data_IF_661674385199
#
_entry.id   IF_661674385199
#
_cell.length_a   1.000
_cell.length_b   1.000
_cell.length_c   1.000
_cell.angle_alpha   90.00
_cell.angle_beta   90.00
_cell.angle_gamma   90.00
#
_symmetry.space_group_name_H-M   'P 1'
#
loop_
_entity.id
_entity.type
_entity.pdbx_description
1 polymer ?
#
# COMPACT_ATOMS: atom_id res chain seq x y z
N UNK A 1 1.69 -21.78 -1.46
CA UNK A 1 2.87 -20.48 -0.80
C UNK A 1 2.30 -20.25 0.48
N UNK A 2 2.69 -19.82 1.33
CA UNK A 2 2.37 -19.75 2.87
C UNK A 2 2.75 -18.65 3.35
N UNK A 3 3.28 -17.67 2.91
CA UNK A 3 3.95 -16.63 3.41
C UNK A 3 3.07 -15.42 3.67
N UNK A 4 2.76 -15.11 4.79
CA UNK A 4 2.18 -13.90 5.26
C UNK A 4 1.76 -12.98 3.57
N UNK A 5 3.46 -12.30 3.37
CA UNK A 5 3.46 -11.48 2.36
C UNK A 5 2.65 -11.76 1.30
N UNK A 6 2.48 -13.12 0.68
CA UNK A 6 2.02 -13.30 -0.88
C UNK A 6 0.69 -13.09 -0.31
N UNK A 7 -0.19 -13.95 0.51
CA UNK A 7 -1.13 -14.01 0.94
C UNK A 7 -1.89 -12.61 0.56
N UNK A 8 -1.35 -11.44 2.08
CA UNK A 8 -2.06 -10.47 2.18
C UNK A 8 -1.77 -9.45 1.18
N UNK A 9 -0.51 -9.75 0.55
CA UNK A 9 -0.02 -8.81 -0.79
C UNK A 9 -1.17 -9.35 -1.75
N UNK A 10 -1.38 -10.33 -2.49
CA UNK A 10 -2.32 -10.52 -3.37
C UNK A 10 -3.77 -10.27 -2.64
N UNK A 11 -4.40 -10.16 -1.67
CA UNK A 11 -5.95 -9.66 -1.13
C UNK A 11 -5.55 -8.23 -1.29
N UNK A 12 -4.34 -7.20 -0.88
CA UNK A 12 -4.45 -5.52 -1.05
C UNK A 12 -4.54 -5.46 -2.69
N UNK A 13 -3.92 -6.25 -3.46
CA UNK A 13 -3.78 -6.09 -4.91
C UNK A 13 -5.47 -6.69 -5.64
N UNK A 14 -6.41 -6.81 -4.60
CA UNK A 14 -7.57 -7.66 -5.38
C UNK A 14 -7.13 -8.71 -6.27
N UNK A 15 -6.66 -9.52 -5.87
CA UNK A 15 -6.24 -10.67 -6.69
C UNK A 15 -6.38 -11.83 -5.59
N UNK A 16 -7.49 -12.83 -6.28
CA UNK A 16 -7.83 -14.02 -5.28
C UNK A 16 -7.02 -15.15 -5.31
N UNK A 17 -6.49 -15.34 -4.32
CA UNK A 17 -5.40 -16.56 -4.80
C UNK A 17 -6.28 -17.59 -3.84
N UNK A 18 -6.62 -18.50 -5.18
CA UNK A 18 -6.80 -19.83 -4.98
C UNK A 18 -5.93 -20.98 -5.33
N UNK A 19 -5.46 -21.60 -4.25
CA UNK A 19 -4.43 -22.93 -4.26
C UNK A 19 -5.00 -24.04 -5.02
N UNK A 20 -3.96 -24.87 -5.56
CA UNK A 20 -4.59 -26.17 -6.37
C UNK A 20 -5.47 -27.04 -5.24
N UNK A 21 -6.80 -27.49 -4.97
CA UNK A 21 -7.17 -28.30 -4.19
C UNK A 21 -6.56 -29.87 -3.50
N UNK A 22 -6.44 -30.10 -2.52
CA UNK A 22 -6.27 -31.94 -2.92
C UNK A 22 -6.95 -32.75 -3.62
N UNK A 23 -6.35 -33.77 -4.59
CA UNK A 23 -6.66 -34.58 -5.21
C UNK A 23 -7.52 -33.95 -6.38
N UNK A 24 -6.83 -32.33 -7.23
CA UNK A 24 -7.23 -31.77 -8.40
C UNK A 24 -6.54 -31.66 -8.89
N UNK A 25 -6.10 -32.97 -9.63
CA UNK A 25 -4.61 -32.98 -11.37
C UNK A 25 -5.28 -32.33 -12.28
N UNK A 26 -6.33 -32.19 -12.96
CA UNK A 26 -7.15 -31.10 -13.78
C UNK A 26 -6.97 -29.50 -13.70
N UNK A 27 -7.11 -29.25 -12.55
CA UNK A 27 -6.53 -28.29 -12.18
C UNK A 27 -5.01 -27.70 -12.75
N UNK A 28 -3.93 -28.72 -12.97
CA UNK A 28 -2.69 -28.17 -13.85
C UNK A 28 -2.30 -28.72 -15.04
N UNK A 29 -3.63 -29.04 -15.33
CA UNK A 29 -3.47 -29.46 -17.24
C UNK A 29 -2.94 -28.50 -18.13
N UNK A 30 -2.97 -27.21 -18.03
CA UNK A 30 -2.47 -26.05 -18.72
C UNK A 30 -0.81 -25.99 -18.40
N UNK A 31 -0.72 -26.38 -17.10
CA UNK A 31 0.96 -26.10 -17.04
C UNK A 31 1.22 -26.95 -17.22
N UNK A 32 0.79 -28.97 -17.29
CA UNK A 32 1.48 -30.17 -17.43
C UNK A 32 1.58 -29.90 -19.07
N UNK A 33 0.65 -28.98 -19.73
CA UNK A 33 0.96 -29.36 -21.06
C UNK A 33 1.90 -28.31 -21.65
N UNK A 34 2.08 -26.89 -21.09
CA UNK A 34 3.12 -26.13 -21.20
C UNK A 34 4.81 -26.54 -20.99
N UNK A 35 5.18 -27.39 -19.74
CA UNK A 35 5.98 -28.38 -19.23
C UNK A 35 6.28 -29.38 -20.25
N UNK A 36 5.39 -30.10 -20.87
CA UNK A 36 5.82 -31.25 -22.10
C UNK A 36 6.24 -30.77 -23.23
N UNK A 37 6.02 -29.22 -23.51
CA UNK A 37 6.96 -28.75 -24.36
C UNK A 37 7.88 -28.23 -24.69
N UNK A 38 8.65 -27.52 -22.85
CA UNK A 38 9.48 -27.31 -22.44
C UNK A 38 10.50 -28.20 -22.44
N UNK A 39 9.87 -29.74 -21.97
CA UNK A 39 10.69 -31.07 -21.59
C UNK A 39 10.70 -32.05 -23.08
N UNK A 40 9.77 -31.61 -24.12
CA UNK A 40 9.70 -32.15 -25.45
C UNK A 40 10.23 -31.64 -26.26
N UNK A 41 10.90 -30.33 -26.64
CA UNK A 41 10.67 -29.20 -27.31
C UNK A 41 11.71 -28.33 -27.18
N UNK A 42 11.74 -28.20 -26.26
CA UNK A 42 13.02 -26.71 -25.84
C UNK A 42 14.47 -27.46 -25.32
N UNK A 43 14.53 -28.37 -23.86
CA UNK A 43 15.37 -29.40 -23.56
C UNK A 43 15.95 -30.15 -24.84
N UNK A 44 15.52 -30.47 -25.59
CA UNK A 44 16.60 -31.47 -26.92
C UNK A 44 17.04 -30.66 -27.56
N UNK A 45 16.87 -29.22 -27.74
CA UNK A 45 17.23 -28.34 -28.67
C UNK A 45 18.52 -28.13 -28.13
N UNK A 46 18.79 -27.67 -26.74
CA UNK A 46 20.21 -28.10 -25.97
C UNK A 46 20.84 -28.77 -25.30
N UNK A 47 20.36 -29.87 -25.64
CA UNK A 47 20.88 -30.78 -25.25
C UNK A 47 22.52 -31.18 -25.97
N UNK A 48 23.04 -30.66 -26.88
CA UNK A 48 24.06 -31.02 -27.62
C UNK A 48 24.83 -29.34 -27.41
N UNK A 49 24.33 -28.24 -25.96
CA UNK A 49 25.21 -27.76 -25.34
C UNK A 49 26.66 -27.72 -24.33
N UNK A 50 27.18 -28.11 -24.79
CA UNK A 50 28.26 -28.39 -23.14
C UNK A 50 28.20 -26.93 -22.53
N UNK A 51 28.61 -26.80 -21.22
CA UNK A 51 28.71 -26.04 -20.22
C UNK A 51 27.24 -25.15 -20.23
N UNK A 52 26.45 -25.56 -20.78
CA UNK A 52 25.23 -24.57 -20.26
C UNK A 52 24.92 -23.66 -19.14
N UNK A 53 25.04 -22.18 -19.09
CA UNK A 53 24.80 -21.26 -18.43
C UNK A 53 23.34 -20.83 -18.27
N UNK A 54 23.32 -20.28 -17.14
CA UNK A 54 21.78 -19.82 -16.72
C UNK A 54 21.11 -18.85 -17.52
N UNK A 55 22.23 -17.76 -17.54
CA UNK A 55 22.31 -16.89 -18.97
C UNK A 55 21.60 -16.77 -20.34
N UNK A 56 22.62 -18.48 -20.99
CA UNK A 56 22.19 -18.57 -21.87
C UNK A 56 21.13 -19.68 -22.06
N UNK A 57 20.76 -20.19 -21.05
CA UNK A 57 19.04 -20.72 -21.17
C UNK A 57 18.03 -19.67 -21.19
N UNK A 58 18.33 -18.67 -20.50
CA UNK A 58 16.79 -17.70 -20.71
C UNK A 58 16.86 -16.91 -21.91
N UNK A 59 18.00 -16.88 -22.51
CA UNK A 59 17.99 -16.07 -23.82
C UNK A 59 17.59 -17.22 -25.04
N UNK A 60 17.84 -18.60 -24.85
CA UNK A 60 17.02 -19.37 -25.54
C UNK A 60 15.67 -19.40 -24.97
N UNK A 61 15.74 -19.82 -24.29
CA UNK A 61 13.91 -19.97 -23.61
C UNK A 61 12.82 -18.85 -24.04
N UNK A 62 13.54 -17.40 -23.97
CA UNK A 62 12.92 -16.55 -23.96
C UNK A 62 12.99 -16.25 -25.95
N UNK A 63 14.01 -16.85 -26.64
CA UNK A 63 14.07 -16.63 -28.43
C UNK A 63 12.71 -17.70 -28.60
N UNK A 64 12.89 -19.20 -28.11
CA UNK A 64 11.72 -20.51 -28.18
C UNK A 64 10.27 -19.59 -28.12
N UNK A 65 10.12 -19.32 -26.77
CA UNK A 65 8.84 -18.99 -26.28
C UNK A 65 8.30 -18.10 -27.29
N UNK A 66 8.75 -16.66 -27.77
CA UNK A 66 8.73 -15.52 -28.85
C UNK A 66 8.43 -16.17 -30.07
N UNK A 67 9.45 -17.03 -30.67
CA UNK A 67 9.28 -16.78 -32.53
C UNK A 67 8.61 -18.42 -32.38
N UNK A 68 8.68 -19.47 -32.12
CA UNK A 68 8.28 -20.94 -31.91
C UNK A 68 6.99 -21.25 -31.22
N UNK A 69 6.87 -21.26 -29.43
CA UNK A 69 5.50 -21.27 -28.44
C UNK A 69 4.70 -20.54 -28.92
N UNK A 70 4.47 -19.54 -28.74
CA UNK A 70 3.66 -18.24 -29.04
C UNK A 70 2.76 -18.41 -30.57
N UNK A 71 3.92 -18.43 -31.32
CA UNK A 71 3.28 -18.68 -32.79
C UNK A 71 2.82 -19.46 -33.81
N UNK A 72 2.94 -20.73 -33.00
CA UNK A 72 2.67 -21.74 -33.75
C UNK A 72 1.14 -22.24 -32.86
N UNK A 73 0.32 -22.86 -33.94
CA UNK A 73 -0.76 -23.27 -34.08
C UNK A 73 -1.27 -24.65 -32.79
N UNK A 74 -1.68 -24.22 -31.94
CA UNK A 74 -2.36 -25.27 -30.45
C UNK A 74 -3.41 -26.20 -31.42
N UNK A 75 -3.20 -27.36 -31.04
CA UNK A 75 -4.57 -28.13 -31.31
C UNK A 75 -5.64 -28.02 -30.90
N UNK A 76 -5.40 -28.11 -29.22
CA UNK A 76 -6.99 -27.31 -28.18
C UNK A 76 -7.65 -25.88 -28.78
N UNK A 77 -6.75 -25.17 -29.35
CA UNK A 77 -7.80 -23.90 -29.11
C UNK A 77 -7.58 -23.79 -31.17
N UNK A 78 -7.02 -24.18 -31.80
CA UNK A 78 -6.99 -23.88 -33.14
C UNK A 78 -5.90 -22.99 -33.64
N UNK A 79 -5.78 -22.16 -32.93
CA UNK A 79 -4.83 -20.82 -33.23
C UNK A 79 -3.98 -20.80 -32.51
N UNK A 80 -2.74 -19.58 -32.79
CA UNK A 80 -1.33 -19.61 -32.29
C UNK A 80 -1.79 -18.72 -30.63
N UNK A 81 -0.79 -19.09 -29.44
CA UNK A 81 -1.12 -18.28 -28.45
C UNK A 81 -1.33 -16.39 -28.58
N UNK A 82 -0.31 -16.02 -29.25
CA UNK A 82 -0.07 -14.77 -29.75
C UNK A 82 -1.39 -14.16 -30.31
N UNK A 83 -1.98 -14.82 -31.35
CA UNK A 83 -3.04 -14.35 -31.85
C UNK A 83 -3.88 -14.11 -31.06
N UNK A 84 -4.44 -15.28 -30.02
CA UNK A 84 -5.40 -15.11 -28.75
C UNK A 84 -5.48 -14.33 -28.01
N UNK A 85 -4.08 -13.94 -27.38
CA UNK A 85 -4.04 -13.14 -26.90
C UNK A 85 -4.07 -11.45 -26.91
N UNK A 86 -3.45 -11.36 -28.69
CA UNK A 86 -4.13 -10.07 -28.84
C UNK A 86 -5.60 -9.57 -29.49
N UNK A 87 -6.48 -10.47 -30.24
CA UNK A 87 -7.80 -10.79 -30.15
C UNK A 87 -8.92 -10.55 -29.27
N UNK A 88 -8.37 -11.18 -28.25
CA UNK A 88 -9.34 -11.26 -27.00
C UNK A 88 -9.59 -10.45 -26.01
N UNK A 89 -10.55 -10.00 -25.43
CA UNK A 89 -10.75 -8.36 -24.71
C UNK A 89 -9.47 -8.63 -23.72
N UNK A 90 -9.25 -7.63 -23.69
CA UNK A 90 -7.78 -7.24 -22.91
C UNK A 90 -8.64 -6.82 -21.17
N UNK A 91 -8.69 -7.80 -20.28
CA UNK A 91 -8.81 -7.20 -18.74
C UNK A 91 -7.87 -6.98 -18.16
N UNK A 92 -6.79 -7.00 -18.44
CA UNK A 92 -5.69 -6.59 -17.72
C UNK A 92 -5.61 -5.69 -16.97
N UNK A 93 -5.06 -5.17 -15.82
CA UNK A 93 -5.12 -3.94 -14.86
C UNK A 93 -3.11 -3.45 -15.13
N UNK A 94 -3.03 -2.37 -15.15
CA UNK A 94 -2.02 -2.03 -15.21
C UNK A 94 -1.08 -2.44 -13.76
N UNK A 95 0.38 -2.57 -14.60
CA UNK A 95 1.19 -3.20 -12.89
C UNK A 95 1.46 -1.69 -12.19
N UNK A 96 1.07 -1.93 -11.14
CA UNK A 96 1.21 -1.32 -9.84
C UNK A 96 2.73 -0.82 -9.73
N UNK A 97 2.93 0.62 -9.53
CA UNK A 97 4.60 1.13 -9.52
C UNK A 97 5.15 -0.01 -8.34
N UNK A 98 6.85 -0.20 -8.12
CA UNK A 98 7.78 -0.84 -7.72
C UNK A 98 7.10 -0.36 -5.79
N UNK A 99 7.09 1.04 -5.84
CA UNK A 99 6.99 1.25 -4.26
C UNK A 99 5.35 0.68 -3.79
N UNK A 100 4.44 0.77 -4.68
CA UNK A 100 3.33 -0.39 -4.66
C UNK A 100 3.37 -1.30 -4.23
N UNK A 101 3.99 -2.00 -4.93
CA UNK A 101 3.82 -3.42 -4.77
C UNK A 101 4.98 -3.78 -3.47
N UNK A 102 6.00 -3.42 -3.01
CA UNK A 102 6.77 -3.18 -1.93
C UNK A 102 5.88 -2.95 -1.17
N UNK A 103 5.15 -2.36 -0.92
CA UNK A 103 4.07 -1.87 0.28
C UNK A 103 3.18 -2.83 0.43
N UNK A 104 2.40 -3.59 -0.72
CA UNK A 104 1.29 -4.53 -1.22
C UNK A 104 1.50 -5.59 -0.71
N UNK A 105 3.11 -6.54 -0.80
CA UNK A 105 3.87 -7.12 -0.04
C UNK A 105 4.38 -7.07 1.39
N UNK A 106 3.70 -6.85 2.28
CA UNK A 106 4.09 -6.76 3.36
C UNK A 106 3.45 -8.01 4.76
N UNK A 107 3.87 -8.16 5.50
CA UNK A 107 3.21 -8.84 5.64
C UNK A 107 2.31 -7.87 7.52
N UNK A 108 1.70 -7.92 7.83
CA UNK A 108 0.94 -7.11 8.89
C UNK A 108 0.91 -7.95 10.06
N UNK A 109 1.35 -7.39 11.30
CA UNK A 109 1.63 -7.72 12.58
C UNK A 109 0.76 -6.99 13.61
N UNK A 110 0.49 -7.06 14.44
CA UNK A 110 0.37 -6.49 15.69
C UNK A 110 1.08 -6.59 16.80
N UNK A 111 1.88 -5.73 17.52
CA UNK A 111 2.75 -5.54 18.35
C UNK A 111 2.44 -4.16 19.86
N UNK A 112 2.30 -4.48 20.90
CA UNK A 112 2.70 -3.82 21.75
C UNK A 112 3.47 -3.26 21.58
N UNK A 113 3.41 -1.90 22.09
CA UNK A 113 4.31 -0.61 22.31
C UNK A 113 4.70 -0.46 23.93
N UNK A 114 6.16 -0.46 23.94
CA UNK A 114 6.14 0.06 25.41
C UNK A 114 6.31 1.32 25.88
N UNK A 115 5.47 2.17 26.73
CA UNK A 115 4.72 2.92 27.28
C UNK A 115 5.84 3.70 27.48
N UNK A 116 7.00 3.28 28.20
CA UNK A 116 8.00 4.19 29.05
C UNK A 116 8.92 4.37 28.01
N UNK A 117 9.33 4.42 26.75
CA UNK A 117 10.45 4.93 26.27
C UNK A 117 9.92 5.12 24.73
N UNK A 118 7.99 4.45 24.61
CA UNK A 118 7.60 4.74 23.20
C UNK A 118 8.29 3.69 22.00
N UNK A 119 8.62 2.96 22.52
CA UNK A 119 9.18 1.95 21.37
C UNK A 119 8.54 0.28 21.16
N UNK A 120 8.60 -0.16 20.08
CA UNK A 120 7.90 -1.12 19.56
C UNK A 120 8.99 -2.48 19.46
N UNK A 121 9.03 -3.54 19.16
CA UNK A 121 10.89 -4.76 18.86
C UNK A 121 10.07 -5.51 17.81
N UNK A 122 10.45 -5.58 16.68
CA UNK A 122 10.31 -6.75 15.61
C UNK A 122 11.64 -7.33 15.59
N UNK A 123 11.68 -9.05 15.20
CA UNK A 123 12.77 -9.91 15.02
C UNK A 123 14.13 -9.28 15.64
N UNK A 124 13.91 -8.52 17.31
CA UNK A 124 15.02 -8.32 18.21
C UNK A 124 15.30 -6.85 17.78
N UNK A 125 14.58 -5.82 16.86
CA UNK A 125 15.27 -5.06 16.57
C UNK A 125 14.27 -3.95 17.17
N UNK A 126 14.80 -2.75 18.04
CA UNK A 126 13.95 -2.02 18.53
C UNK A 126 13.51 -0.88 17.44
N UNK A 127 12.08 -0.58 17.47
CA UNK A 127 11.67 0.62 16.39
C UNK A 127 11.15 1.81 17.38
N UNK A 128 11.27 3.26 16.82
CA UNK A 128 10.78 4.33 17.28
C UNK A 128 9.53 5.01 16.98
N UNK A 129 8.24 5.01 17.96
CA UNK A 129 7.38 4.83 17.27
C UNK A 129 7.36 6.62 17.47
N UNK A 130 6.52 7.28 16.39
CA UNK A 130 6.08 8.86 16.97
C UNK A 130 5.28 8.73 17.59
N UNK A 131 5.57 10.04 18.58
CA UNK A 131 4.73 10.51 19.63
C UNK A 131 3.25 10.82 19.95
N UNK A 132 3.11 11.05 18.63
CA UNK A 132 2.04 11.33 18.41
C UNK A 132 0.88 9.84 18.50
N UNK A 133 1.29 8.88 18.19
CA UNK A 133 0.56 7.69 18.40
C UNK A 133 1.10 6.89 19.72
N UNK A 134 2.09 7.83 20.43
CA UNK A 134 2.37 7.24 22.35
C UNK A 134 0.98 6.84 22.64
N UNK A 135 -0.21 6.76 22.79
CA UNK A 135 -1.25 7.08 23.65
C UNK A 135 -1.96 5.26 23.23
N UNK A 136 -1.08 5.06 22.46
CA UNK A 136 -1.64 3.61 21.95
C UNK A 136 -0.90 2.80 22.11
N UNK A 137 -1.84 1.46 22.76
CA UNK A 137 -0.97 0.50 23.25
C UNK A 137 -0.24 -0.68 22.29
N UNK A 138 -1.34 -1.26 21.42
CA UNK A 138 -1.67 -2.60 20.30
C UNK A 138 -1.34 -1.02 19.17
N UNK A 139 -0.17 -1.67 18.03
CA UNK A 139 0.01 -1.13 17.09
C UNK A 139 0.46 -2.36 15.81
N UNK A 140 -0.66 -1.52 14.55
CA UNK A 140 -0.72 -2.60 13.52
C UNK A 140 0.79 -2.31 12.79
N UNK A 141 1.87 -3.05 12.21
CA UNK A 141 2.63 -3.35 12.19
C UNK A 141 3.11 -3.57 10.61
N UNK A 142 3.50 -3.04 9.36
CA UNK A 142 4.06 -4.00 8.14
C UNK A 142 5.11 -3.66 7.58
N UNK A 143 5.45 -4.82 7.48
CA UNK A 143 6.74 -5.06 6.58
C UNK A 143 7.40 -6.14 6.26
N UNK A 144 8.15 -6.80 5.34
CA UNK A 144 8.71 -7.66 4.96
C UNK A 144 9.60 -8.55 5.32
N UNK A 145 9.23 -9.93 6.28
CA UNK A 145 9.91 -10.59 7.08
C UNK A 145 11.28 -10.82 6.89
N UNK A 146 12.03 -10.90 5.63
CA UNK A 146 13.49 -10.82 4.94
C UNK A 146 13.97 -9.62 5.19
N UNK A 147 13.40 -8.28 5.04
CA UNK A 147 13.92 -7.21 5.27
C UNK A 147 13.42 -5.96 5.69
N UNK A 148 14.00 -5.37 6.99
CA UNK A 148 13.17 -4.62 7.88
C UNK A 148 13.81 -3.40 7.74
N UNK A 149 14.32 -3.28 6.69
CA UNK A 149 14.83 -1.80 5.92
C UNK A 149 13.39 -0.80 6.24
N UNK A 150 12.43 -1.29 5.74
CA UNK A 150 11.55 -0.51 5.86
C UNK A 150 10.31 -1.29 6.32
N UNK A 151 9.63 -0.13 7.31
CA UNK A 151 9.07 -0.66 8.23
C UNK A 151 7.84 0.09 8.45
N UNK A 152 6.45 0.24 8.56
CA UNK A 152 5.35 0.98 8.55
C UNK A 152 4.57 0.96 9.62
N UNK A 153 3.87 1.82 10.45
CA UNK A 153 2.28 2.02 10.75
C UNK A 153 1.47 1.86 9.87
N UNK A 154 0.82 1.19 10.23
CA UNK A 154 -0.96 1.02 9.33
C UNK A 154 -1.63 1.45 10.79
N UNK A 155 -3.38 1.71 9.95
CA UNK A 155 -4.34 1.65 10.32
C UNK A 155 -4.89 0.29 10.43
N UNK A 156 -5.13 -0.64 11.80
CA UNK A 156 -5.59 -1.75 11.95
C UNK A 156 -6.67 -2.10 11.18
N UNK A 157 -7.83 -1.00 10.96
CA UNK A 157 -9.22 -1.23 10.35
C UNK A 157 -9.15 -1.29 8.81
N UNK A 158 -8.57 -0.13 8.33
CA UNK A 158 -8.48 0.46 7.08
C UNK A 158 -7.59 -0.41 6.23
N UNK A 159 -6.12 -0.62 6.76
CA UNK A 159 -4.97 -0.76 6.25
C UNK A 159 -3.82 0.40 5.65
N UNK A 160 -4.37 1.36 5.62
CA UNK A 160 -4.17 2.75 5.47
C UNK A 160 -2.74 2.48 6.62
N UNK A 161 -1.68 3.35 5.56
CA UNK A 161 -0.01 3.61 6.17
C UNK A 161 -0.45 5.20 6.64
N UNK A 162 -0.04 4.64 7.95
CA UNK A 162 0.20 5.88 9.01
C UNK A 162 1.80 6.86 8.96
N UNK A 163 2.57 6.25 8.97
CA UNK A 163 3.90 6.16 8.38
C UNK A 163 4.99 5.39 9.02
N UNK A 164 6.47 5.76 8.20
CA UNK A 164 7.20 4.76 8.60
C UNK A 164 8.07 5.12 9.48
N UNK A 165 8.24 3.69 10.37
CA UNK A 165 9.06 3.85 11.50
C UNK A 165 10.05 3.29 11.56
N UNK A 166 11.65 3.93 12.12
CA UNK A 166 13.01 3.21 11.71
C UNK A 166 13.54 2.74 13.23
N UNK A 167 14.57 1.99 12.63
CA UNK A 167 15.37 0.88 14.30
C UNK A 167 15.75 2.63 15.29
N UNK A 168 15.47 2.49 16.06
CA UNK A 168 16.20 2.99 17.48
C UNK A 168 17.42 3.42 16.66
N UNK A 169 17.97 4.59 17.08
CA UNK A 169 19.19 5.20 16.72
C UNK A 169 20.05 5.43 18.53
N UNK A 170 20.76 4.15 18.67
CA UNK A 170 21.73 3.44 20.02
C UNK A 170 22.34 5.03 20.37
N UNK A 171 22.68 5.76 19.32
CA UNK A 171 23.80 6.93 19.37
C UNK A 171 23.17 7.98 19.99
N UNK A 172 21.78 8.46 19.13
CA UNK A 172 21.17 9.26 19.81
C UNK A 172 20.64 9.46 21.44
N UNK A 173 19.84 8.36 21.29
CA UNK A 173 19.47 7.76 22.49
C UNK A 173 20.80 7.86 24.06
N UNK A 174 22.17 7.44 23.10
CA UNK A 174 23.04 7.55 24.50
C UNK A 174 23.20 8.77 25.17
N UNK A 175 22.81 9.70 24.26
CA UNK A 175 22.90 11.00 24.30
C UNK A 175 21.93 11.30 25.86
N UNK A 176 20.98 11.04 25.50
CA UNK A 176 19.93 10.97 27.28
C UNK A 176 19.26 12.72 26.83
N UNK A 177 19.27 13.22 25.72
CA UNK A 177 18.22 14.16 25.47
C UNK A 177 17.32 13.69 25.57
N UNK A 178 15.98 13.80 26.14
CA UNK A 178 14.66 13.79 26.31
C UNK A 178 13.57 15.12 25.38
N UNK A 179 13.26 14.75 24.45
CA UNK A 179 12.15 15.68 24.24
C UNK A 179 10.92 15.63 24.73
N UNK A 180 10.92 16.96 25.04
CA UNK A 180 9.35 17.09 25.98
C UNK A 180 8.16 16.36 25.17
N UNK A 181 7.45 15.32 25.78
CA UNK A 181 6.23 14.42 25.17
C UNK A 181 5.35 15.42 24.58
N UNK A 182 5.07 16.35 25.03
CA UNK A 182 3.49 17.09 23.93
C UNK A 182 4.94 18.50 23.78
N UNK A 183 5.50 18.33 22.99
CA UNK A 183 5.29 19.70 21.80
C UNK A 183 3.55 19.68 21.45
N UNK A 184 2.87 20.15 22.19
CA UNK A 184 1.59 20.79 21.98
C UNK A 184 1.77 21.51 20.37
N UNK A 185 1.60 21.17 19.80
CA UNK A 185 1.38 21.54 18.34
C UNK A 185 0.53 23.18 19.09
N UNK A 186 1.57 24.65 18.96
CA UNK A 186 0.68 25.50 18.78
C UNK A 186 0.16 25.99 18.24
N UNK A 187 -1.36 26.04 19.02
CA UNK A 187 -2.38 26.03 18.22
C UNK A 187 -2.40 27.02 17.14
N UNK A 188 -2.45 26.67 15.78
CA UNK A 188 -2.19 27.72 14.81
C UNK A 188 -3.33 28.87 15.01
N UNK A 189 -2.35 29.88 14.73
CA UNK A 189 -3.00 31.10 15.03
C UNK A 189 -4.66 31.29 14.16
N UNK A 190 -5.52 31.45 15.29
CA UNK A 190 -6.94 31.39 14.54
C UNK A 190 -6.73 32.49 13.38
N UNK A 191 -7.35 31.76 12.24
CA UNK A 191 -7.11 32.71 10.93
C UNK A 191 -7.88 34.15 11.21
N UNK A 192 -7.18 34.76 10.55
CA UNK A 192 -7.74 36.27 10.48
C UNK A 192 -9.22 36.45 9.76
N UNK A 193 -9.99 36.99 11.02
CA UNK A 193 -11.38 37.46 10.89
C UNK A 193 -11.55 37.19 9.12
N UNK A 194 -12.21 36.59 9.15
CA UNK A 194 -12.54 35.94 7.57
C UNK A 194 -13.89 37.29 6.79
N UNK A 195 -14.10 38.36 7.68
CA UNK A 195 -15.27 38.84 7.12
C UNK A 195 -16.16 38.10 7.49
N UNK A 196 -17.64 38.54 7.43
CA UNK A 196 -18.72 38.13 6.82
C UNK A 196 -18.60 37.09 5.77
N UNK A 197 -19.32 35.78 5.97
CA UNK A 197 -19.60 35.08 4.70
C UNK A 197 -20.16 35.37 3.48
N UNK A 198 -19.99 35.28 2.24
CA UNK A 198 -20.42 35.98 1.04
C UNK A 198 -22.21 35.77 0.86
N UNK A 199 -22.48 34.61 1.21
CA UNK A 199 -23.80 34.13 1.54
C UNK A 199 -24.46 35.13 2.67
N UNK A 200 -23.87 35.23 3.35
CA UNK A 200 -24.86 36.19 4.83
C UNK A 200 -25.00 37.67 4.39
N UNK A 201 -23.66 38.11 3.98
CA UNK A 201 -23.84 39.31 3.00
C UNK A 201 -24.83 39.64 1.98
N UNK A 202 -24.84 38.60 1.45
CA UNK A 202 -26.29 38.31 -0.13
C UNK A 202 -27.92 38.40 1.02
N UNK A 203 -27.76 37.98 1.77
CA UNK A 203 -29.27 37.90 2.93
C UNK A 203 -29.48 38.99 3.34
N UNK A 204 -28.29 39.71 4.05
CA UNK A 204 -28.64 41.07 4.97
C UNK A 204 -29.00 42.07 3.70
N UNK A 205 -28.52 41.82 2.53
CA UNK A 205 -28.85 42.92 1.73
C UNK A 205 -30.53 42.80 0.93
N UNK A 206 -30.85 41.29 0.44
CA UNK A 206 -32.08 40.94 0.31
C UNK A 206 -32.93 41.41 1.08
N UNK A 207 -32.75 40.98 2.69
CA UNK A 207 -33.50 41.11 3.71
C UNK A 207 -33.43 43.16 3.74
N UNK A 208 -32.63 44.10 3.88
CA UNK A 208 -32.32 45.09 3.58
C UNK A 208 -33.54 45.59 2.07
N UNK A 209 -33.93 45.05 1.37
CA UNK A 209 -33.94 45.79 0.21
C UNK A 209 -35.70 45.51 0.50
N UNK A 210 -36.16 44.25 1.23
CA UNK A 210 -37.76 44.05 1.55
C UNK A 210 -38.18 45.75 2.46
N UNK A 211 -37.51 46.39 2.86
CA UNK A 211 -37.84 47.59 3.98
C UNK A 211 -38.79 46.98 5.66
N UNK A 212 -38.39 45.70 5.32
CA UNK A 212 -39.21 45.56 6.57
C UNK A 212 -38.06 45.94 7.52
N UNK A 213 -38.54 46.29 8.90
CA UNK A 213 -37.89 46.43 10.42
C UNK A 213 -37.17 45.02 10.78
N UNK A 214 -36.29 45.14 11.39
CA UNK A 214 -35.46 43.66 11.78
C UNK A 214 -36.81 43.30 13.08
N UNK A 215 -37.14 42.48 12.85
CA UNK A 215 -38.20 41.93 14.04
C UNK A 215 -37.49 41.23 15.77
N UNK A 216 -36.81 42.61 15.42
CA UNK A 216 -36.34 42.63 17.15
C UNK A 216 -36.01 44.28 17.67
N UNK A 217 -35.86 44.77 18.79
CA UNK A 217 -35.35 45.88 19.35
C UNK A 217 -34.22 45.88 20.05
N UNK A 218 -33.31 46.64 19.21
CA UNK A 218 -31.70 46.78 20.12
C UNK A 218 -32.13 47.02 21.20
N UNK A 219 -31.31 46.81 22.46
CA UNK A 219 -31.57 47.00 23.39
C UNK A 219 -30.35 48.43 23.62
N UNK A 220 -30.38 49.27 24.24
CA UNK A 220 -29.85 50.58 24.55
C UNK A 220 -28.92 50.05 25.18
N UNK A 221 -27.46 50.23 24.45
CA UNK A 221 -26.49 50.18 25.26
C UNK A 221 -26.05 50.98 26.65
N UNK A 222 -26.20 51.06 27.48
CA UNK A 222 -25.98 51.77 29.20
C UNK A 222 -24.34 52.06 29.09
N UNK A 223 -24.32 53.16 28.55
CA UNK A 223 -23.21 54.65 29.10
C UNK A 223 -22.59 53.55 30.28
N UNK A 224 -21.04 53.48 29.81
CA UNK A 224 -20.32 52.63 30.41
C UNK A 224 -19.60 53.71 31.39
N UNK A 225 -20.10 53.51 32.46
CA UNK A 225 -19.74 54.39 33.37
C UNK A 225 -18.40 54.87 34.01
N UNK A 226 -18.09 56.05 33.64
CA UNK A 226 -16.37 56.06 34.02
C UNK A 226 -16.02 56.31 35.26
N UNK A 227 -14.69 55.72 35.31
CA UNK A 227 -14.48 54.83 36.62
C UNK A 227 -14.10 55.95 37.74
#
# INVERSE_FOLDING_TARGET
MIAAETEQGLTRLGILFENTLPYSPYQNGKQEAFWGQVEGRLLPMLEGVVDLRLEQLNEATQAWIELEYNRKVHSETGQTPLQRFLNDKNVGQPCPSTQQLQLAFTLEERRLQRHSDGTLSLQAIRFEVPSRYGHLKELAVRYASWDLSTVYLADPKTGAILCRIYPQDKTKNAEGRRAPRNSEQSPAEPPAPAGMAPLLEQLMQQYAATGLPPAYLPQPQNPQNPS
#
